data_IF_827628504293
#
_entry.id   IF_827628504293
#
_cell.length_a   1.000
_cell.length_b   1.000
_cell.length_c   1.000
_cell.angle_alpha   90.00
_cell.angle_beta   90.00
_cell.angle_gamma   90.00
#
_symmetry.space_group_name_H-M   'P 1'
#
loop_
_entity.id
_entity.type
_entity.pdbx_description
1 polymer ?
#
# COMPACT_ATOMS: atom_id res chain seq x y z
N UNK A 1 27.62 -60.71 30.42
CA UNK A 1 26.59 -60.65 31.26
C UNK A 1 25.52 -60.08 30.93
N UNK A 2 24.10 -60.44 30.66
CA UNK A 2 23.15 -59.87 30.51
C UNK A 2 23.14 -58.31 29.40
N UNK A 3 22.88 -58.96 28.20
CA UNK A 3 21.40 -59.31 27.83
C UNK A 3 20.46 -57.98 27.20
N UNK A 4 19.99 -57.64 26.34
CA UNK A 4 19.16 -56.67 25.44
C UNK A 4 18.14 -56.05 26.39
N UNK A 5 17.73 -54.50 25.79
CA UNK A 5 16.55 -53.79 26.10
C UNK A 5 16.67 -52.97 24.46
N UNK A 6 16.44 -53.29 23.32
CA UNK A 6 15.29 -52.99 22.39
C UNK A 6 14.60 -51.87 22.57
N UNK A 7 14.44 -51.32 21.20
CA UNK A 7 13.37 -50.10 20.92
C UNK A 7 13.06 -48.74 22.07
N UNK A 8 13.44 -47.71 21.34
CA UNK A 8 11.95 -46.78 21.03
C UNK A 8 12.29 -46.07 19.85
N UNK A 9 11.90 -45.78 19.35
CA UNK A 9 11.92 -45.01 17.82
C UNK A 9 11.01 -43.70 17.71
N UNK A 10 11.74 -42.58 18.65
CA UNK A 10 11.12 -41.55 18.77
C UNK A 10 10.70 -40.57 17.88
N UNK A 11 10.03 -40.48 17.04
CA UNK A 11 9.31 -40.19 15.97
C UNK A 11 9.58 -38.65 15.86
N UNK A 12 10.22 -38.06 15.65
CA UNK A 12 9.93 -36.37 15.50
C UNK A 12 9.47 -35.94 13.92
N UNK A 13 7.98 -35.52 14.30
CA UNK A 13 7.13 -34.99 13.31
C UNK A 13 7.54 -33.40 13.42
N UNK A 14 8.27 -33.27 11.97
CA UNK A 14 8.68 -32.01 11.76
C UNK A 14 7.38 -31.75 10.92
N UNK A 15 6.79 -30.83 11.63
CA UNK A 15 5.40 -30.20 11.15
C UNK A 15 5.92 -28.78 10.37
N UNK A 16 6.04 -29.49 8.63
CA UNK A 16 6.45 -28.48 7.25
C UNK A 16 5.07 -27.73 7.63
N UNK A 17 5.53 -26.72 8.13
CA UNK A 17 4.32 -25.45 7.80
C UNK A 17 5.13 -24.92 5.98
N UNK A 18 3.73 -25.50 5.67
CA UNK A 18 3.98 -25.36 3.91
C UNK A 18 3.64 -23.57 3.84
N UNK A 19 4.47 -23.11 3.81
CA UNK A 19 4.40 -21.37 3.74
C UNK A 19 4.05 -21.48 2.22
N UNK A 20 2.77 -21.15 1.74
CA UNK A 20 2.62 -20.92 0.62
C UNK A 20 2.77 -19.56 0.19
N UNK A 21 3.05 -19.67 -1.44
CA UNK A 21 3.70 -17.90 -1.66
C UNK A 21 1.92 -17.22 -1.34
N UNK A 22 2.64 -16.38 -0.30
CA UNK A 22 1.38 -15.32 -0.48
C UNK A 22 1.75 -14.15 -1.72
N UNK A 23 0.96 -14.42 -2.44
CA UNK A 23 0.63 -13.67 -3.67
C UNK A 23 0.23 -12.27 -2.92
N UNK A 24 0.91 -11.66 -3.27
CA UNK A 24 0.42 -10.21 -2.87
C UNK A 24 -0.29 -9.39 -4.16
N UNK A 25 -1.18 -8.74 -3.92
CA UNK A 25 -2.33 -8.52 -4.93
C UNK A 25 -1.08 -7.43 -5.77
N UNK A 26 -1.64 -7.78 -7.01
CA UNK A 26 -0.34 -6.78 -7.72
C UNK A 26 -1.02 -5.81 -8.19
N UNK A 27 -0.82 -4.77 -7.81
CA UNK A 27 -1.92 -2.94 -8.74
C UNK A 27 -1.90 -3.79 -10.25
N UNK A 28 -3.41 -3.77 -10.59
CA UNK A 28 -3.79 -3.71 -11.88
C UNK A 28 -2.92 -2.71 -13.02
N UNK A 29 -2.96 -3.19 -13.90
CA UNK A 29 -1.91 -2.47 -14.89
C UNK A 29 -3.09 -1.08 -15.23
N UNK A 30 -2.80 -0.09 -15.50
CA UNK A 30 -3.91 1.62 -15.99
C UNK A 30 -4.12 1.38 -17.31
N UNK A 31 -5.38 1.24 -17.64
CA UNK A 31 -5.81 1.28 -18.49
C UNK A 31 -6.55 2.65 -19.74
N UNK A 32 -6.08 3.56 -18.36
CA UNK A 32 -6.38 5.22 -18.82
C UNK A 32 -5.45 5.54 -19.04
N UNK A 33 -5.29 7.54 -18.50
CA UNK A 33 -3.99 8.28 -18.68
C UNK A 33 -3.69 7.85 -17.28
N UNK A 34 -2.46 7.96 -17.03
CA UNK A 34 -1.96 7.97 -15.53
C UNK A 34 -1.60 9.54 -15.16
N UNK A 35 -2.56 9.23 -14.10
CA UNK A 35 -2.47 10.66 -12.88
C UNK A 35 -1.68 10.45 -11.76
N UNK A 36 -1.85 9.61 -11.82
CA UNK A 36 -0.73 9.80 -10.41
C UNK A 36 0.61 8.55 -10.59
N UNK A 37 1.69 8.99 -9.99
CA UNK A 37 3.13 8.21 -10.26
C UNK A 37 3.64 7.94 -8.71
N UNK A 38 4.00 6.74 -8.08
CA UNK A 38 4.70 7.01 -6.92
C UNK A 38 5.68 6.19 -7.27
N UNK A 39 7.01 6.44 -6.65
CA UNK A 39 8.27 5.97 -6.31
C UNK A 39 8.88 5.91 -5.17
N UNK A 40 10.02 5.35 -4.96
CA UNK A 40 10.91 5.59 -3.57
C UNK A 40 10.29 3.81 -2.64
N UNK A 41 10.52 4.07 -1.80
CA UNK A 41 10.32 3.12 -0.59
C UNK A 41 8.65 2.05 -0.84
N UNK A 42 8.09 1.52 -1.75
CA UNK A 42 6.94 1.21 -1.62
C UNK A 42 7.37 -0.33 -2.34
N UNK A 43 6.25 -0.88 -1.63
CA UNK A 43 6.15 -2.49 -1.49
C UNK A 43 5.20 -3.31 -2.79
N UNK A 44 4.12 -2.27 -3.21
CA UNK A 44 3.47 -2.42 -4.50
C UNK A 44 3.38 -1.43 -5.76
N UNK A 45 4.29 -2.28 -6.79
CA UNK A 45 4.35 -2.01 -7.80
C UNK A 45 3.75 -2.77 -9.15
N UNK A 46 3.21 -1.88 -10.14
CA UNK A 46 2.75 -2.32 -11.70
C UNK A 46 3.63 -1.38 -12.25
N UNK A 47 4.85 -0.98 -12.13
CA UNK A 47 5.47 -0.67 -13.90
C UNK A 47 7.16 -0.17 -13.21
N UNK A 48 7.90 -1.41 -13.19
CA UNK A 48 9.29 -1.27 -13.07
C UNK A 48 8.97 -0.82 -11.28
N UNK A 49 10.08 0.14 -11.25
CA UNK A 49 10.62 0.57 -10.08
C UNK A 49 9.06 1.53 -8.86
N UNK A 50 7.67 1.95 -9.50
CA UNK A 50 6.89 2.58 -9.78
C UNK A 50 5.36 1.93 -9.60
N UNK A 51 4.70 2.57 -8.51
CA UNK A 51 3.12 2.43 -8.75
C UNK A 51 2.72 3.67 -9.68
N UNK A 52 1.63 3.07 -10.52
CA UNK A 52 1.36 3.98 -11.60
C UNK A 52 -0.46 4.09 -11.36
N UNK A 53 -1.03 4.88 -11.30
CA UNK A 53 -2.64 4.73 -11.25
C UNK A 53 -3.39 5.95 -12.33
N UNK A 54 -4.45 5.76 -12.98
CA UNK A 54 -5.51 5.63 -13.58
C UNK A 54 -6.24 6.66 -12.57
N UNK A 55 -7.24 7.29 -13.22
CA UNK A 55 -8.58 7.96 -11.89
C UNK A 55 -9.10 6.83 -12.01
N UNK A 56 -10.03 5.53 -12.49
CA UNK A 56 -10.28 4.25 -12.29
C UNK A 56 -9.74 3.56 -11.28
N UNK A 57 -8.68 2.97 -11.24
CA UNK A 57 -8.08 2.41 -10.29
C UNK A 57 -8.18 3.32 -9.17
N UNK A 58 -7.79 4.77 -8.67
CA UNK A 58 -8.17 5.50 -7.27
C UNK A 58 -9.14 5.00 -6.91
N UNK A 59 -10.58 5.47 -7.64
CA UNK A 59 -11.47 5.66 -7.39
C UNK A 59 -12.11 3.79 -6.95
N UNK A 60 -11.57 2.80 -7.26
CA UNK A 60 -11.40 1.75 -7.12
C UNK A 60 -11.03 1.65 -5.54
N UNK A 61 -9.80 2.39 -4.95
CA UNK A 61 -9.49 1.97 -4.07
C UNK A 61 -10.22 2.46 -2.65
N UNK A 62 -11.29 3.37 -3.58
CA UNK A 62 -12.75 3.93 -2.36
C UNK A 62 -12.48 5.20 -2.27
N UNK A 63 -13.86 6.19 -2.41
CA UNK A 63 -14.15 7.33 -2.31
C UNK A 63 -14.44 7.86 -1.08
N UNK A 64 -13.90 8.69 -0.49
CA UNK A 64 -14.76 9.62 0.73
C UNK A 64 -14.72 10.44 0.21
N UNK A 65 -15.85 11.75 0.97
CA UNK A 65 -15.99 13.14 0.79
C UNK A 65 -16.28 13.37 2.18
N UNK A 66 -15.74 15.13 1.91
CA UNK A 66 -16.21 15.33 2.91
C UNK A 66 -16.26 17.18 2.75
N UNK A 67 -17.18 17.44 3.55
CA UNK A 67 -17.54 18.93 3.29
C UNK A 67 -16.53 19.73 4.75
N UNK A 68 -15.77 21.06 3.90
CA UNK A 68 -15.00 22.18 4.60
C UNK A 68 -15.01 23.26 3.84
N UNK A 69 -14.73 24.66 4.56
CA UNK A 69 -14.67 26.06 4.04
C UNK A 69 -12.78 26.19 4.20
N UNK A 70 -12.69 26.82 3.03
CA UNK A 70 -11.10 27.13 3.07
C UNK A 70 -11.16 29.24 3.06
N UNK A 71 -9.77 29.27 3.34
CA UNK A 71 -9.77 31.11 2.92
C UNK A 71 -9.70 31.35 2.02
N UNK A 72 -9.60 30.39 0.60
CA UNK A 72 -9.57 31.02 -0.37
C UNK A 72 -11.11 30.62 -1.11
N UNK A 73 -12.23 29.99 -0.82
CA UNK A 73 -13.40 30.10 -1.14
C UNK A 73 -14.22 30.30 -0.44
N UNK A 74 -15.21 30.81 -1.00
CA UNK A 74 -16.90 31.22 -0.34
C UNK A 74 -17.60 30.02 0.11
N UNK A 75 -18.06 29.83 1.20
CA UNK A 75 -18.93 28.95 2.05
C UNK A 75 -18.21 27.26 1.98
N UNK A 76 -18.85 26.51 2.55
CA UNK A 76 -18.28 25.08 2.21
C UNK A 76 -18.43 24.74 1.34
N UNK A 77 -17.48 24.02 0.92
CA UNK A 77 -16.94 23.17 -0.64
C UNK A 77 -17.17 21.72 0.04
N UNK A 78 -17.68 20.70 -1.15
CA UNK A 78 -17.60 19.15 -0.62
C UNK A 78 -16.47 18.77 -1.60
N UNK A 79 -15.55 18.04 -1.27
CA UNK A 79 -14.19 17.39 -1.68
C UNK A 79 -14.39 15.62 -1.86
N UNK A 80 -14.11 15.09 -3.14
CA UNK A 80 -14.21 13.88 -2.99
C UNK A 80 -13.04 13.23 -3.84
N UNK A 81 -12.50 12.49 -2.96
CA UNK A 81 -11.46 11.38 -3.34
C UNK A 81 -10.73 10.33 -2.38
N UNK A 82 -10.08 9.36 -3.07
CA UNK A 82 -9.18 8.50 -2.40
C UNK A 82 -8.40 9.45 -0.42
N UNK A 83 -9.02 8.57 0.45
CA UNK A 83 -7.38 9.49 1.36
C UNK A 83 -6.26 9.27 1.50
N UNK A 84 -5.34 9.51 1.67
CA UNK A 84 -4.11 9.62 1.34
C UNK A 84 -3.55 8.35 2.99
N UNK A 85 -4.30 7.88 3.55
CA UNK A 85 -3.88 7.15 4.51
C UNK A 85 -4.05 5.29 3.69
N UNK A 86 -5.34 5.75 2.92
CA UNK A 86 -5.81 4.45 2.29
C UNK A 86 -4.75 3.91 0.75
N UNK A 87 -4.29 5.19 0.73
CA UNK A 87 -3.35 5.29 -0.27
C UNK A 87 -1.79 4.31 0.09
N UNK A 88 -1.61 4.96 1.03
CA UNK A 88 -0.36 4.57 1.94
C UNK A 88 -0.52 3.01 2.31
N UNK A 89 -1.53 2.65 2.91
CA UNK A 89 -1.97 1.13 3.56
C UNK A 89 -1.42 0.37 1.81
N UNK A 90 -2.11 0.71 0.75
CA UNK A 90 -2.02 -0.27 -0.33
C UNK A 90 -0.54 -0.23 -1.03
N UNK A 91 0.54 0.82 -1.06
CA UNK A 91 1.35 0.98 -1.20
C UNK A 91 2.70 -0.18 -0.11
N UNK A 92 1.82 -0.42 1.06
CA UNK A 92 2.88 -1.09 2.20
C UNK A 92 3.53 0.02 2.81
N UNK A 93 3.67 1.53 2.86
CA UNK A 93 3.95 2.86 3.49
C UNK A 93 3.40 2.89 4.64
N UNK A 94 4.74 2.60 5.72
CA UNK A 94 4.11 2.83 6.82
C UNK A 94 4.88 4.18 8.14
N UNK A 95 5.87 4.45 7.30
CA UNK A 95 6.67 5.65 7.74
C UNK A 95 7.42 6.31 6.96
N UNK A 96 8.10 7.37 7.48
CA UNK A 96 8.89 8.28 6.95
C UNK A 96 8.31 9.74 6.44
N UNK A 97 8.55 10.15 5.56
CA UNK A 97 8.03 11.10 4.47
C UNK A 97 7.79 11.16 3.15
N UNK A 98 6.25 11.79 2.75
CA UNK A 98 6.11 11.64 1.20
C UNK A 98 6.34 12.91 1.05
N UNK A 99 6.82 12.90 -0.74
CA UNK A 99 7.60 14.22 -1.31
C UNK A 99 6.21 14.31 -2.50
N UNK A 100 4.95 15.26 -2.48
CA UNK A 100 4.14 15.27 -3.34
C UNK A 100 3.98 16.87 -4.09
N UNK A 101 4.69 16.36 -5.51
CA UNK A 101 5.26 17.37 -6.08
C UNK A 101 3.37 17.26 -7.49
N UNK A 102 3.00 18.46 -7.66
CA UNK A 102 2.19 18.94 -8.59
C UNK A 102 2.86 19.67 -9.99
N UNK A 103 1.72 19.21 -10.95
CA UNK A 103 1.92 19.51 -12.39
C UNK A 103 2.36 21.06 -12.93
N UNK A 104 2.55 21.85 -11.57
CA UNK A 104 3.30 22.87 -11.22
C UNK A 104 4.54 22.95 -11.03
N UNK A 105 5.01 21.70 -10.66
CA UNK A 105 6.33 21.84 -10.39
C UNK A 105 6.75 22.39 -9.10
N UNK A 106 5.26 22.69 -8.30
CA UNK A 106 5.20 22.90 -6.61
C UNK A 106 5.60 21.66 -5.99
N UNK A 107 6.27 21.16 -5.01
CA UNK A 107 6.58 20.31 -4.02
C UNK A 107 6.58 20.92 -2.72
N UNK A 108 6.37 19.50 -1.82
CA UNK A 108 6.11 19.23 -0.90
C UNK A 108 6.38 18.73 0.32
N UNK A 109 7.16 18.37 1.27
CA UNK A 109 6.89 17.36 2.38
C UNK A 109 6.07 17.04 3.02
N UNK A 110 5.26 15.99 3.24
CA UNK A 110 4.21 15.51 4.24
C UNK A 110 4.59 14.00 5.24
N UNK A 111 4.84 14.30 6.55
CA UNK A 111 5.38 13.03 7.32
C UNK A 111 3.99 12.25 7.07
N UNK A 112 4.38 10.61 6.54
CA UNK A 112 3.56 9.45 7.07
C UNK A 112 2.33 9.67 8.25
N UNK A 113 2.97 10.33 9.43
CA UNK A 113 1.96 10.14 10.36
C UNK A 113 0.52 11.24 10.08
N UNK A 114 0.70 12.10 9.26
CA UNK A 114 -0.14 13.26 8.73
C UNK A 114 -1.06 12.49 8.15
N UNK A 115 -0.65 11.14 7.38
CA UNK A 115 -1.89 10.47 6.47
C UNK A 115 -2.47 9.50 7.50
N UNK A 116 -3.70 10.38 8.10
CA UNK A 116 -4.46 9.69 9.40
C UNK A 116 -5.56 9.43 8.39
#
# INVERSE_FOLDING_TARGET
MFAMIRNLLAAAAVAVFAAGPVVADALPVPTGEIVLTVTGDIQVKNQGDSAVFDAEMLKALGEVTYDTSTPWTDGVQSFTGVSLHRLMEVLGVTEGSLKATAINDYAIDIPVSDAV
#
